data_IF_702785454006
#
_entry.id   IF_702785454006
#
_cell.length_a   1.000
_cell.length_b   1.000
_cell.length_c   1.000
_cell.angle_alpha   90.00
_cell.angle_beta   90.00
_cell.angle_gamma   90.00
#
_symmetry.space_group_name_H-M   'P 1'
#
loop_
_entity.id
_entity.type
_entity.pdbx_description
1 polymer ?
#
# COMPACT_ATOMS: atom_id res chain seq x y z
N UNK A 1 -12.56 -4.52 -10.76
CA UNK A 1 -11.49 -3.66 -10.44
C UNK A 1 -10.98 -4.19 -8.66
N UNK A 2 -10.21 -4.31 -8.56
CA UNK A 2 -10.17 -3.98 -6.85
C UNK A 2 -9.88 -2.60 -6.62
N UNK A 3 -10.65 -2.18 -5.75
CA UNK A 3 -10.19 -0.46 -5.44
C UNK A 3 -8.94 -0.90 -4.44
N UNK A 4 -7.95 -0.32 -4.08
CA UNK A 4 -6.78 -0.44 -2.81
C UNK A 4 -7.69 0.30 -1.61
N UNK A 5 -8.63 -0.84 -0.99
CA UNK A 5 -9.18 -0.29 0.40
C UNK A 5 -7.91 -0.28 1.36
N UNK A 6 -6.72 1.01 1.19
CA UNK A 6 -6.46 1.10 1.94
C UNK A 6 -6.38 2.17 2.83
N UNK A 7 -6.30 2.92 3.55
CA UNK A 7 -6.50 4.24 4.06
C UNK A 7 -5.96 5.25 3.80
N UNK A 8 -7.69 6.32 3.16
CA UNK A 8 -7.55 7.51 2.29
C UNK A 8 -6.13 8.40 3.44
N UNK A 9 -5.37 9.03 2.32
CA UNK A 9 -4.81 10.17 2.98
C UNK A 9 -4.57 11.44 2.64
N UNK A 10 -5.59 12.64 2.64
CA UNK A 10 -4.89 13.50 1.86
C UNK A 10 -3.40 13.85 1.74
N UNK A 11 -3.20 14.76 0.09
CA UNK A 11 -1.85 14.68 0.35
C UNK A 11 -1.78 16.14 0.86
N UNK A 12 -2.60 17.28 1.20
CA UNK A 12 -2.40 18.12 2.05
C UNK A 12 -1.52 17.87 3.52
N UNK A 13 -2.36 17.13 4.27
CA UNK A 13 -1.79 16.42 5.10
C UNK A 13 -0.61 15.81 5.04
N UNK A 14 -0.13 14.84 3.95
CA UNK A 14 0.95 14.22 3.91
C UNK A 14 2.10 15.35 4.17
N UNK A 15 1.88 16.06 2.96
CA UNK A 15 3.47 17.40 2.38
C UNK A 15 2.92 18.25 3.32
N UNK A 16 1.61 18.55 4.75
CA UNK A 16 2.46 19.09 6.30
C UNK A 16 3.59 18.35 7.25
N UNK A 17 3.30 16.96 6.86
CA UNK A 17 3.98 15.96 7.43
C UNK A 17 5.21 15.75 6.92
N UNK A 18 5.40 16.29 5.64
CA UNK A 18 6.71 16.40 4.94
C UNK A 18 7.33 17.58 5.17
N UNK A 19 6.68 18.55 5.55
CA UNK A 19 7.27 19.95 5.76
C UNK A 19 7.40 20.65 4.57
N UNK A 20 6.35 20.42 3.56
CA UNK A 20 6.91 20.28 1.87
C UNK A 20 5.01 21.02 1.96
N UNK A 21 4.39 21.64 2.31
CA UNK A 21 3.03 22.19 2.40
C UNK A 21 2.92 23.25 0.54
N UNK A 22 4.55 23.89 0.79
CA UNK A 22 4.08 24.65 -0.46
C UNK A 22 4.03 23.62 -1.90
N UNK A 23 4.18 22.40 -1.81
CA UNK A 23 3.59 21.91 -2.72
C UNK A 23 2.31 21.77 -2.88
N UNK A 24 1.37 22.10 -1.73
CA UNK A 24 -0.19 21.60 -2.19
C UNK A 24 -0.83 21.97 -2.63
N UNK A 25 -0.36 23.28 -3.65
CA UNK A 25 -1.47 23.45 -4.97
C UNK A 25 -1.00 22.31 -6.18
N UNK A 26 0.32 21.78 -6.03
CA UNK A 26 0.71 21.06 -7.68
C UNK A 26 0.05 19.42 -6.82
N UNK A 27 -0.07 19.17 -6.23
CA UNK A 27 -0.76 17.75 -5.41
C UNK A 27 -2.38 17.83 -5.21
N UNK A 28 -3.28 18.94 -5.26
CA UNK A 28 -4.42 19.17 -4.96
C UNK A 28 -5.15 18.68 -6.11
N UNK A 29 -5.19 18.18 -7.50
CA UNK A 29 -5.64 17.47 -8.35
C UNK A 29 -5.59 15.81 -8.11
N UNK A 30 -5.04 15.87 -7.25
CA UNK A 30 -5.03 14.19 -6.56
C UNK A 30 -6.11 14.02 -5.58
N UNK A 31 -6.73 12.93 -5.42
CA UNK A 31 -8.17 12.68 -4.46
C UNK A 31 -7.17 12.44 -3.20
N UNK A 32 -5.72 11.36 -3.31
CA UNK A 32 -5.28 11.25 -1.91
C UNK A 32 -3.49 10.75 -2.37
N UNK A 33 -3.21 10.59 -1.46
CA UNK A 33 -1.51 10.32 -2.14
C UNK A 33 -1.37 8.76 -2.37
N UNK A 34 -2.70 8.24 -2.34
CA UNK A 34 -2.88 6.59 -2.92
C UNK A 34 -2.94 6.82 -4.68
N UNK A 35 -3.45 7.65 -5.32
CA UNK A 35 -3.12 8.35 -6.33
C UNK A 35 -1.38 8.45 -7.12
N UNK A 36 -1.22 9.21 -5.79
CA UNK A 36 0.48 9.27 -6.53
C UNK A 36 1.71 8.41 -6.20
N UNK A 37 1.20 6.91 -5.82
CA UNK A 37 2.22 6.20 -4.83
C UNK A 37 2.89 5.70 -6.30
N UNK A 38 2.47 5.26 -7.41
CA UNK A 38 3.13 5.15 -8.87
C UNK A 38 3.80 6.17 -9.32
N UNK A 39 3.96 7.57 -8.95
CA UNK A 39 4.65 8.24 -9.84
C UNK A 39 6.43 8.41 -9.74
N UNK A 40 6.63 8.61 -10.68
CA UNK A 40 8.03 8.78 -10.61
C UNK A 40 8.97 10.11 -10.90
N UNK A 41 10.69 10.14 -10.43
CA UNK A 41 10.92 10.94 -10.19
C UNK A 41 11.25 11.94 -10.80
N UNK A 42 11.09 11.67 -12.28
CA UNK A 42 11.11 12.40 -13.66
C UNK A 42 9.27 13.14 -13.77
N UNK A 43 8.30 12.63 -12.98
CA UNK A 43 6.97 12.75 -13.21
C UNK A 43 7.07 13.76 -11.86
N UNK A 44 7.22 13.93 -10.75
CA UNK A 44 7.87 14.95 -9.57
C UNK A 44 8.46 16.39 -10.18
N UNK A 45 9.08 16.12 -10.87
CA UNK A 45 10.41 17.36 -11.20
C UNK A 45 9.28 17.89 -12.78
N UNK A 46 8.70 16.90 -13.41
CA UNK A 46 7.71 17.87 -14.50
C UNK A 46 6.49 18.71 -13.96
N UNK A 47 5.77 18.35 -12.69
CA UNK A 47 4.98 18.39 -11.75
C UNK A 47 5.13 20.43 -11.29
N UNK A 48 6.72 20.00 -10.97
CA UNK A 48 6.55 21.44 -10.66
C UNK A 48 8.08 21.23 -9.08
N UNK A 49 8.25 20.08 -8.67
CA UNK A 49 9.37 19.81 -7.70
C UNK A 49 10.57 20.19 -7.93
N UNK A 50 11.10 21.02 -8.56
CA UNK A 50 12.09 21.28 -9.32
C UNK A 50 13.78 21.36 -7.91
N UNK A 51 13.29 21.38 -6.61
CA UNK A 51 14.31 20.56 -5.78
C UNK A 51 14.19 19.09 -5.53
N UNK A 52 15.70 18.82 -5.93
CA UNK A 52 16.14 17.36 -5.56
C UNK A 52 16.07 16.93 -4.36
N UNK A 53 16.62 17.75 -2.92
CA UNK A 53 16.49 17.17 -2.02
C UNK A 53 14.60 17.21 -1.42
N UNK A 54 13.90 17.57 -1.84
CA UNK A 54 12.58 17.82 -2.26
C UNK A 54 11.82 16.21 -2.50
N UNK A 55 12.66 16.45 -4.08
CA UNK A 55 12.34 15.34 -4.98
C UNK A 55 12.44 13.93 -3.59
N UNK A 56 13.55 13.84 -3.19
CA UNK A 56 13.93 12.69 -2.46
C UNK A 56 13.09 12.37 -1.28
N UNK A 57 13.31 13.68 -0.38
CA UNK A 57 11.99 13.13 0.34
C UNK A 57 11.06 12.74 0.28
N UNK A 58 10.13 13.48 -1.13
CA UNK A 58 8.80 12.51 -1.38
C UNK A 58 9.02 11.47 -1.75
N UNK A 59 9.80 11.00 -2.40
CA UNK A 59 10.10 9.94 -2.70
C UNK A 59 9.91 8.87 -1.76
N UNK A 60 11.43 8.98 -0.79
CA UNK A 60 11.29 8.29 0.46
C UNK A 60 10.42 7.98 1.33
N UNK A 61 9.39 9.17 1.13
CA UNK A 61 7.74 9.10 2.13
C UNK A 61 7.16 8.01 1.13
N UNK A 62 7.09 7.87 -0.70
CA UNK A 62 5.93 7.18 -1.12
C UNK A 62 6.54 5.73 -1.60
N UNK A 63 7.51 5.28 -1.29
CA UNK A 63 8.71 4.04 -0.88
C UNK A 63 7.34 3.40 0.10
N UNK A 64 7.79 3.92 1.31
CA UNK A 64 7.33 3.66 2.77
C UNK A 64 6.16 3.55 2.69
N UNK A 65 4.98 4.68 1.99
CA UNK A 65 3.59 4.46 2.02
C UNK A 65 3.28 3.09 1.14
N UNK A 66 3.74 3.42 -0.29
CA UNK A 66 3.45 1.49 -1.02
C UNK A 66 3.68 0.42 -0.01
N UNK A 67 4.78 0.08 0.88
CA UNK A 67 4.94 -1.08 1.76
C UNK A 67 3.75 -1.24 2.36
N UNK A 68 3.59 0.15 3.37
CA UNK A 68 2.12 -0.24 3.85
C UNK A 68 0.67 -0.11 3.00
N UNK A 69 0.70 0.09 2.28
CA UNK A 69 -0.85 -0.58 1.53
C UNK A 69 -0.50 -1.71 0.90
N UNK A 70 0.70 -1.89 0.54
CA UNK A 70 0.56 -3.38 0.15
C UNK A 70 0.54 -4.35 1.05
N UNK A 71 1.37 -4.09 2.39
CA UNK A 71 0.43 -5.14 3.50
C UNK A 71 -0.89 -4.98 3.94
N UNK A 72 -1.44 -3.82 3.88
CA UNK A 72 -2.36 -3.92 3.98
C UNK A 72 -3.73 -4.21 2.79
N UNK A 73 -3.44 -4.32 1.57
CA UNK A 73 -4.45 -5.23 0.69
C UNK A 73 -4.19 -7.30 0.94
N UNK A 74 -2.64 -7.11 1.22
CA UNK A 74 -2.41 -8.73 1.98
C UNK A 74 -3.40 -8.76 3.21
N UNK A 75 -3.63 -8.21 3.92
CA UNK A 75 -4.37 -8.74 5.03
C UNK A 75 -5.64 -8.53 4.66
N UNK A 76 -5.94 -7.94 4.08
CA UNK A 76 -7.45 -7.97 3.62
C UNK A 76 -7.90 -9.14 2.46
N UNK A 77 -6.92 -9.31 1.97
CA UNK A 77 -6.81 -10.46 0.94
C UNK A 77 -6.45 -11.95 1.42
N UNK A 78 -5.88 -11.70 2.90
CA UNK A 78 -5.77 -13.06 3.57
C UNK A 78 -7.02 -13.32 4.44
N UNK A 79 -7.80 -12.15 4.86
CA UNK A 79 -9.03 -12.21 5.86
C UNK A 79 -10.41 -12.66 4.87
N UNK A 80 -10.01 -12.27 3.58
CA UNK A 80 -11.68 -11.86 2.90
C UNK A 80 -11.72 -13.04 1.98
N UNK A 81 -10.55 -14.30 1.73
CA UNK A 81 -9.89 -15.55 0.75
C UNK A 81 -10.85 -16.51 1.96
N UNK A 82 -12.06 -17.04 1.73
CA UNK A 82 -12.73 -17.83 2.50
C UNK A 82 -11.34 -18.90 2.88
N UNK A 83 -11.67 -19.42 4.45
CA UNK A 83 -10.40 -20.28 5.11
C UNK A 83 -10.46 -21.68 4.23
N UNK A 84 -9.36 -22.04 3.40
CA UNK A 84 -9.67 -23.23 2.73
C UNK A 84 -9.02 -24.10 3.82
N UNK A 85 -10.22 -24.20 4.78
CA UNK A 85 -10.18 -25.35 5.16
C UNK A 85 -8.83 -26.69 5.20
N UNK A 86 -7.57 -26.64 5.55
CA UNK A 86 -7.17 -27.41 6.00
C UNK A 86 -8.00 -28.55 6.42
N UNK A 87 -8.32 -29.52 5.95
CA UNK A 87 -8.79 -30.37 6.65
C UNK A 87 -8.10 -31.78 7.43
N UNK A 88 -7.82 -31.41 8.79
CA UNK A 88 -7.26 -32.41 8.82
C UNK A 88 -8.03 -33.85 8.56
N UNK A 89 -7.13 -34.79 8.10
CA UNK A 89 -7.19 -36.18 7.77
C UNK A 89 -6.53 -36.25 8.59
N UNK A 90 -6.90 -36.67 9.86
CA UNK A 90 -6.52 -37.18 11.00
C UNK A 90 -7.45 -38.89 10.28
N UNK A 91 -6.85 -39.62 9.31
CA UNK A 91 -7.70 -41.50 9.79
C UNK A 91 -6.73 -41.71 10.84
N UNK A 92 -7.08 -41.46 11.79
CA UNK A 92 -8.08 -43.15 12.45
C UNK A 92 -7.16 -44.19 12.94
N UNK A 93 -6.70 -44.53 13.94
CA UNK A 93 -6.30 -45.56 14.20
C UNK A 93 -7.33 -46.89 14.32
N UNK A 94 -6.98 -48.08 14.42
CA UNK A 94 -7.42 -49.41 14.68
C UNK A 94 -8.32 -49.88 13.06
N UNK A 95 -8.22 -51.37 13.08
CA UNK A 95 -7.89 -52.38 13.52
C UNK A 95 -7.88 -53.59 12.57
N UNK A 96 -7.13 -54.60 13.15
CA UNK A 96 -6.67 -56.21 13.08
C UNK A 96 -6.52 -56.93 12.02
N UNK A 97 -6.14 -57.96 11.53
CA UNK A 97 -5.81 -59.45 11.50
C UNK A 97 -5.26 -59.59 10.19
N UNK A 98 -4.27 -60.64 10.90
CA UNK A 98 -4.35 -62.18 9.89
C UNK A 98 -3.17 -61.76 8.91
N UNK A 99 -1.79 -63.00 8.65
CA UNK A 99 -1.45 -63.92 9.04
C UNK A 99 -0.05 -64.20 8.92
#
# INVERSE_FOLDING_TARGET
MSYITGPHLDTGQWLKKLDLKEYNDIFKSYNGVEDILSISERELKSLGVKNGSHRTRIMRSLIVLRDKYDRADSLIRSVTAPSSVRHSLVHSRESVHSR
#
